data_IF_769337807962
#
_entry.id   IF_769337807962
#
_cell.length_a   1.000
_cell.length_b   1.000
_cell.length_c   1.000
_cell.angle_alpha   90.00
_cell.angle_beta   90.00
_cell.angle_gamma   90.00
#
_symmetry.space_group_name_H-M   'P 1'
#
loop_
_entity.id
_entity.type
_entity.pdbx_description
1 polymer ?
#
# COMPACT_ATOMS: atom_id res chain seq x y z
N UNK A 1 -1.80 2.61 -44.50
CA UNK A 1 -0.87 3.63 -43.65
C UNK A 1 -1.32 4.10 -42.89
N UNK A 2 -0.84 4.12 -41.37
CA UNK A 2 -1.51 4.64 -40.27
C UNK A 2 -0.13 6.02 -40.00
N UNK A 3 -1.20 6.95 -40.08
CA UNK A 3 -0.62 8.62 -39.82
C UNK A 3 0.66 8.30 -38.70
N UNK A 4 1.74 8.26 -38.36
CA UNK A 4 2.29 8.96 -37.56
C UNK A 4 2.01 9.29 -36.12
N UNK A 5 0.89 10.55 -36.97
CA UNK A 5 0.45 11.17 -36.08
C UNK A 5 -0.68 10.24 -35.10
N UNK A 6 -0.88 9.15 -35.73
CA UNK A 6 -2.00 8.64 -34.48
C UNK A 6 -1.06 7.61 -33.28
N UNK A 7 0.44 7.02 -34.04
CA UNK A 7 0.77 6.44 -32.92
C UNK A 7 1.35 7.10 -31.76
N UNK A 8 2.15 8.85 -32.16
CA UNK A 8 2.34 9.42 -31.04
C UNK A 8 0.75 9.61 -30.10
N UNK A 9 -0.38 10.05 -30.47
CA UNK A 9 -1.40 10.29 -29.87
C UNK A 9 -1.28 8.97 -29.00
N UNK A 10 -1.76 7.82 -29.44
CA UNK A 10 -1.44 6.45 -28.38
C UNK A 10 -0.82 6.62 -27.35
N UNK A 11 0.49 6.46 -27.70
CA UNK A 11 1.89 6.50 -27.09
C UNK A 11 1.22 7.33 -25.85
N UNK A 12 1.24 8.71 -26.11
CA UNK A 12 1.05 9.48 -24.72
C UNK A 12 -0.33 9.68 -24.15
N UNK A 13 -0.96 8.72 -24.38
CA UNK A 13 -2.57 8.29 -23.98
C UNK A 13 -1.93 7.37 -22.57
N UNK A 14 -1.41 6.17 -23.35
CA UNK A 14 -0.92 5.31 -22.47
C UNK A 14 0.24 5.80 -20.83
N UNK A 15 1.26 6.56 -21.44
CA UNK A 15 1.69 7.32 -20.50
C UNK A 15 1.15 7.94 -19.41
N UNK A 16 -0.06 8.48 -20.04
CA UNK A 16 -0.88 9.46 -18.82
C UNK A 16 -1.48 8.34 -17.93
N UNK A 17 -2.12 7.13 -18.48
CA UNK A 17 -2.67 6.34 -17.90
C UNK A 17 -1.91 5.54 -16.81
N UNK A 18 -0.54 5.21 -16.88
CA UNK A 18 0.44 4.59 -16.20
C UNK A 18 0.90 5.61 -15.22
N UNK A 19 0.87 6.84 -15.29
CA UNK A 19 0.99 7.61 -14.55
C UNK A 19 0.06 7.49 -13.39
N UNK A 20 -1.40 7.71 -13.59
CA UNK A 20 -2.76 8.02 -12.87
C UNK A 20 -2.53 6.92 -12.09
N UNK A 21 -2.54 5.63 -12.85
CA UNK A 21 -2.21 3.97 -11.46
C UNK A 21 -1.57 4.50 -10.57
N UNK A 22 -0.05 4.50 -10.86
CA UNK A 22 0.89 5.11 -9.82
C UNK A 22 0.71 5.80 -8.51
N UNK A 23 -0.19 6.84 -8.90
CA UNK A 23 -0.25 8.18 -7.79
C UNK A 23 -1.54 7.67 -7.04
N UNK A 24 -2.77 6.65 -7.71
CA UNK A 24 -3.70 6.31 -6.98
C UNK A 24 -3.34 5.28 -5.74
N UNK A 25 -2.40 4.50 -6.20
CA UNK A 25 -1.29 3.24 -5.81
C UNK A 25 -0.70 4.02 -4.66
N UNK A 26 0.19 4.72 -4.93
CA UNK A 26 1.00 5.64 -3.75
C UNK A 26 -0.17 6.11 -2.62
N UNK A 27 -1.01 7.17 -3.34
CA UNK A 27 -2.11 7.68 -2.13
C UNK A 27 -2.41 6.61 -0.81
N UNK A 28 -3.24 5.15 -1.84
CA UNK A 28 -3.92 4.05 -0.69
C UNK A 28 -2.33 3.61 -0.01
N UNK A 29 -1.28 3.71 -0.52
CA UNK A 29 -0.04 2.83 0.54
C UNK A 29 0.10 4.11 1.87
N UNK A 30 0.17 5.13 1.68
CA UNK A 30 -0.23 5.94 2.59
C UNK A 30 -1.35 5.89 3.92
N UNK A 31 -2.25 5.98 2.79
CA UNK A 31 -3.62 5.77 3.81
C UNK A 31 -3.91 4.27 4.68
N UNK A 32 -3.35 3.59 3.94
CA UNK A 32 -2.76 2.49 4.58
C UNK A 32 -1.88 2.16 5.63
N UNK A 33 -1.31 3.00 5.97
CA UNK A 33 -0.33 2.89 6.75
C UNK A 33 -0.33 3.51 7.85
N UNK A 34 -1.25 4.30 7.96
CA UNK A 34 -1.95 5.21 9.15
C UNK A 34 -2.58 4.30 10.26
N UNK A 35 -3.59 3.03 9.05
CA UNK A 35 -4.54 2.53 10.03
C UNK A 35 -3.32 1.14 10.36
N UNK A 36 -1.92 0.37 10.07
CA UNK A 36 -1.11 -0.28 10.07
C UNK A 36 -0.69 -0.38 11.10
N UNK A 37 -0.09 0.89 11.50
CA UNK A 37 0.51 2.04 12.40
C UNK A 37 -0.44 1.58 14.05
N UNK A 38 -1.64 1.94 13.60
CA UNK A 38 -2.88 1.96 15.01
C UNK A 38 -2.91 0.87 15.03
N UNK A 39 -3.01 -0.19 14.14
CA UNK A 39 -3.45 -1.56 14.88
C UNK A 39 -2.54 -2.44 15.25
N UNK A 40 -1.14 -2.06 14.75
CA UNK A 40 0.10 -2.71 15.68
C UNK A 40 0.16 -2.32 17.32
N UNK A 41 0.52 -0.98 17.36
CA UNK A 41 0.13 -0.31 18.26
C UNK A 41 -0.95 -0.52 19.16
N UNK A 42 -2.70 -0.57 19.02
CA UNK A 42 -3.10 -1.24 19.75
C UNK A 42 -3.12 -3.14 20.21
N UNK A 43 -2.03 -3.51 19.25
CA UNK A 43 -2.26 -4.85 19.48
C UNK A 43 -1.59 -4.97 20.53
N UNK A 44 -0.20 -4.13 20.48
CA UNK A 44 1.09 -4.89 21.33
C UNK A 44 0.43 -4.26 22.69
N UNK A 45 0.25 -2.92 22.87
CA UNK A 45 -0.50 -2.40 24.04
C UNK A 45 -1.41 -3.47 24.73
N UNK A 46 -2.29 -3.72 24.20
CA UNK A 46 -3.43 -4.74 24.60
C UNK A 46 -2.80 -6.28 25.09
N UNK A 47 -1.78 -6.60 24.30
CA UNK A 47 -1.08 -7.97 24.20
C UNK A 47 -1.76 -9.25 23.36
N UNK A 48 -2.46 -8.53 21.83
CA UNK A 48 -3.31 -9.20 21.29
C UNK A 48 -2.51 -9.29 20.24
N UNK A 49 -1.70 -9.38 20.12
CA UNK A 49 -0.38 -9.46 18.64
C UNK A 49 -1.18 -10.25 17.66
N UNK A 50 -1.39 -11.89 18.67
CA UNK A 50 -1.79 -13.03 17.62
C UNK A 50 -3.36 -12.94 17.05
N UNK A 51 -3.89 -11.71 17.15
CA UNK A 51 -5.20 -11.32 16.29
C UNK A 51 -5.02 -10.86 15.22
N UNK A 52 -3.64 -9.95 15.25
CA UNK A 52 -3.29 -8.97 14.00
C UNK A 52 -3.60 -9.58 12.78
N UNK A 53 -3.65 -10.73 12.05
CA UNK A 53 -3.76 -12.56 11.13
C UNK A 53 -4.80 -12.44 10.73
N UNK A 54 -5.80 -12.05 11.74
CA UNK A 54 -7.44 -12.09 11.55
C UNK A 54 -8.16 -10.48 10.64
N UNK A 55 -7.17 -9.18 10.90
CA UNK A 55 -7.47 -8.01 10.50
C UNK A 55 -7.04 -8.17 8.74
N UNK A 56 -6.11 -8.89 8.39
CA UNK A 56 -5.87 -9.25 6.72
C UNK A 56 -4.89 -7.61 6.57
N UNK A 57 -4.59 -6.86 6.70
CA UNK A 57 -4.09 -5.42 6.94
C UNK A 57 -2.55 -5.71 6.89
N UNK A 58 -2.51 -6.09 8.28
CA UNK A 58 -0.72 -6.28 8.40
C UNK A 58 -0.95 -7.60 9.47
N UNK A 59 0.88 -8.29 9.25
CA UNK A 59 0.74 -9.20 10.35
C UNK A 59 1.81 -8.67 10.96
N UNK A 60 1.68 -9.97 12.46
CA UNK A 60 2.40 -9.69 13.86
C UNK A 60 4.40 -9.44 13.17
N UNK A 61 4.79 -10.24 12.06
CA UNK A 61 5.96 -10.04 11.40
C UNK A 61 6.19 -8.83 11.05
N UNK A 62 5.01 -8.14 9.90
CA UNK A 62 5.05 -6.94 9.70
C UNK A 62 5.43 -5.71 10.70
N UNK A 63 4.72 -5.94 11.89
CA UNK A 63 4.85 -4.92 13.37
C UNK A 63 6.10 -4.64 13.42
N UNK A 64 6.84 -6.02 13.95
CA UNK A 64 8.19 -6.45 14.53
C UNK A 64 8.93 -5.57 13.51
N UNK A 65 9.35 -5.88 12.27
CA UNK A 65 10.23 -5.60 11.44
C UNK A 65 10.42 -4.43 10.89
N UNK A 66 9.06 -3.48 10.94
CA UNK A 66 8.40 -2.05 10.46
C UNK A 66 8.43 -1.05 11.82
N UNK A 67 8.15 -1.78 12.71
CA UNK A 67 7.90 -0.61 13.93
C UNK A 67 8.56 -1.27 15.50
N UNK A 68 9.18 -2.27 15.53
CA UNK A 68 9.45 -2.68 16.74
C UNK A 68 8.26 -3.12 17.82
N UNK A 69 7.38 -3.55 16.99
CA UNK A 69 6.11 -4.01 18.36
C UNK A 69 5.86 -5.11 17.69
N UNK A 70 4.58 -5.87 18.72
CA UNK A 70 4.69 -7.35 18.60
C UNK A 70 5.69 -8.18 18.43
N UNK A 71 6.57 -8.39 18.67
CA UNK A 71 8.00 -8.47 18.68
C UNK A 71 8.13 -10.04 18.89
N UNK A 72 7.29 -10.22 20.27
CA UNK A 72 7.71 -11.31 21.00
C UNK A 72 6.44 -12.72 20.54
#
# INVERSE_FOLDING_TARGET
MKSPLVIVLILSLLLLACTAEKETEQARQEAMQEFQETACNSADEAGTCHKLKALGIITKEQCCERMNKCCE
#
